data_IF_936709349010
#
_entry.id   IF_936709349010
#
_cell.length_a   1.000
_cell.length_b   1.000
_cell.length_c   1.000
_cell.angle_alpha   90.00
_cell.angle_beta   90.00
_cell.angle_gamma   90.00
#
_symmetry.space_group_name_H-M   'P 1'
#
loop_
_entity.id
_entity.type
_entity.pdbx_description
1 polymer ?
#
# COMPACT_ATOMS: atom_id res chain seq x y z
N UNK A 1 46.66 -0.42 -43.11
CA UNK A 1 45.05 -0.33 -43.13
C UNK A 1 44.54 -0.83 -42.02
N UNK A 2 43.54 -0.47 -41.37
CA UNK A 2 42.66 -0.82 -40.14
C UNK A 2 41.90 -1.97 -40.47
N UNK A 3 42.31 -2.36 -39.19
CA UNK A 3 41.52 -2.78 -38.66
C UNK A 3 39.88 -2.87 -38.33
N UNK A 4 38.45 -3.08 -38.57
CA UNK A 4 36.94 -2.78 -38.07
C UNK A 4 36.96 -4.22 -37.40
N UNK A 5 37.09 -4.70 -36.13
CA UNK A 5 36.03 -5.65 -35.46
C UNK A 5 34.66 -4.93 -34.87
N UNK A 6 33.75 -5.45 -35.40
CA UNK A 6 31.63 -5.08 -35.49
C UNK A 6 31.99 -5.14 -33.54
N UNK A 7 31.67 -4.60 -33.29
CA UNK A 7 31.68 -4.53 -31.27
C UNK A 7 30.03 -4.34 -31.36
N UNK A 8 29.01 -5.34 -31.54
CA UNK A 8 27.84 -4.75 -31.31
C UNK A 8 27.04 -5.65 -30.75
N UNK A 9 27.07 -5.20 -28.98
CA UNK A 9 26.79 -6.25 -27.81
C UNK A 9 27.48 -5.41 -26.43
N UNK A 10 27.07 -3.53 -26.23
CA UNK A 10 27.37 -3.20 -24.87
C UNK A 10 26.57 -1.61 -25.10
N UNK A 11 25.86 -1.57 -25.54
CA UNK A 11 24.96 -0.31 -25.70
C UNK A 11 23.85 -0.06 -24.72
N UNK A 12 23.67 -1.20 -23.51
CA UNK A 12 22.03 -0.68 -22.95
C UNK A 12 22.13 -0.34 -21.91
N UNK A 13 23.11 -0.23 -21.03
CA UNK A 13 23.56 0.03 -19.84
C UNK A 13 24.25 1.38 -19.01
N UNK A 14 24.69 2.01 -19.88
CA UNK A 14 25.19 3.59 -19.58
C UNK A 14 24.18 4.24 -19.48
N UNK A 15 23.62 4.40 -18.16
CA UNK A 15 22.87 5.14 -17.29
C UNK A 15 23.63 6.53 -17.22
N UNK A 16 23.63 7.52 -17.73
CA UNK A 16 24.11 8.70 -17.49
C UNK A 16 24.03 8.98 -15.88
N UNK A 17 25.37 8.87 -15.59
CA UNK A 17 25.93 10.19 -13.95
C UNK A 17 25.01 10.98 -13.93
N UNK A 18 23.29 11.20 -13.71
CA UNK A 18 22.82 12.56 -13.65
C UNK A 18 23.00 13.02 -12.10
N UNK A 19 23.57 14.16 -12.34
CA UNK A 19 24.17 14.65 -10.89
C UNK A 19 22.85 14.36 -9.93
N UNK A 20 23.39 14.18 -8.82
CA UNK A 20 22.68 14.27 -7.40
C UNK A 20 21.96 15.07 -7.23
N UNK A 21 20.63 14.90 -7.25
CA UNK A 21 20.13 16.03 -7.00
C UNK A 21 19.80 16.32 -5.62
N UNK A 22 20.82 17.65 -5.40
CA UNK A 22 20.43 17.75 -4.01
C UNK A 22 19.07 17.79 -3.53
N UNK A 23 18.41 16.98 -3.35
CA UNK A 23 17.06 17.11 -2.11
C UNK A 23 17.00 17.48 -0.93
N UNK A 24 17.32 18.44 -0.79
CA UNK A 24 16.75 19.78 -0.14
C UNK A 24 15.42 19.89 -0.21
N UNK A 25 14.36 19.53 0.63
CA UNK A 25 13.21 19.56 0.05
C UNK A 25 12.87 21.49 1.13
N UNK A 26 12.71 22.20 0.48
CA UNK A 26 12.03 23.39 0.65
C UNK A 26 11.10 23.37 1.38
N UNK A 27 11.09 23.47 2.92
CA UNK A 27 9.83 24.16 3.43
C UNK A 27 9.72 25.51 4.19
N UNK A 28 8.53 25.83 3.47
CA UNK A 28 7.85 27.32 3.88
C UNK A 28 7.03 27.18 5.01
N UNK A 29 7.33 28.20 5.94
CA UNK A 29 6.86 28.43 7.22
C UNK A 29 5.55 29.44 6.88
N UNK A 30 4.31 28.87 7.44
CA UNK A 30 3.04 29.85 7.19
C UNK A 30 2.03 29.67 8.21
N UNK A 31 2.02 30.54 9.33
CA UNK A 31 1.11 30.57 10.00
C UNK A 31 0.66 29.22 11.22
N UNK A 32 2.47 28.90 11.49
CA UNK A 32 2.70 28.07 11.96
C UNK A 32 2.66 26.43 11.65
N UNK A 33 2.17 26.35 10.46
CA UNK A 33 2.17 25.41 9.47
C UNK A 33 3.63 25.12 8.54
N UNK A 34 4.10 23.88 8.39
CA UNK A 34 4.80 23.47 7.09
C UNK A 34 4.44 23.84 5.78
N UNK A 35 4.66 24.04 4.48
CA UNK A 35 4.18 24.00 3.09
C UNK A 35 5.39 23.44 2.31
N UNK A 36 5.55 22.81 1.36
CA UNK A 36 6.46 21.88 0.48
C UNK A 36 5.47 22.14 -0.91
N UNK A 37 6.55 22.90 -1.55
CA UNK A 37 5.60 22.90 -3.49
C UNK A 37 5.40 21.53 -3.61
N UNK A 38 4.76 21.02 -4.18
CA UNK A 38 3.85 19.86 -4.49
C UNK A 38 4.73 19.28 -5.49
N UNK A 39 5.30 20.25 -6.56
CA UNK A 39 6.32 19.87 -7.63
C UNK A 39 7.80 19.56 -7.58
N UNK A 40 7.97 19.36 -6.07
CA UNK A 40 9.17 19.42 -5.48
C UNK A 40 8.65 17.89 -4.28
N UNK A 41 7.49 17.51 -4.81
CA UNK A 41 6.82 15.90 -4.33
C UNK A 41 6.87 15.04 -5.87
N UNK A 42 6.61 15.40 -7.13
CA UNK A 42 7.05 14.97 -7.98
C UNK A 42 7.90 13.97 -8.55
N UNK A 43 8.72 13.60 -7.94
CA UNK A 43 10.36 12.77 -8.38
C UNK A 43 10.61 11.21 -8.09
N UNK A 44 10.57 11.01 -7.18
CA UNK A 44 10.53 10.11 -6.98
C UNK A 44 9.54 9.27 -5.83
N UNK A 45 9.03 7.70 -5.51
CA UNK A 45 8.84 6.98 -4.57
C UNK A 45 9.21 7.28 -3.20
N UNK A 46 10.63 7.39 -3.62
CA UNK A 46 11.85 7.90 -2.33
C UNK A 46 11.29 8.94 -1.75
N UNK A 47 11.14 10.22 -2.44
CA UNK A 47 10.82 11.55 -2.06
C UNK A 47 9.76 11.69 -1.07
N UNK A 48 8.69 10.83 -1.46
CA UNK A 48 7.43 10.70 -0.50
C UNK A 48 7.64 9.86 0.70
N UNK A 49 8.62 8.90 0.90
CA UNK A 49 8.78 8.15 1.69
C UNK A 49 9.64 9.17 3.12
N UNK A 50 10.58 9.71 2.06
CA UNK A 50 11.51 10.43 3.46
C UNK A 50 10.56 11.57 3.41
N UNK A 51 9.52 12.48 3.06
CA UNK A 51 8.75 13.37 3.43
C UNK A 51 7.56 12.78 4.96
N UNK A 52 7.22 11.68 4.32
CA UNK A 52 6.29 10.78 5.47
C UNK A 52 6.97 10.77 6.45
N UNK A 53 8.42 10.62 6.36
CA UNK A 53 9.13 10.15 7.82
C UNK A 53 9.62 11.28 8.21
N UNK A 54 9.94 12.62 7.42
CA UNK A 54 10.46 13.69 8.12
C UNK A 54 8.70 14.43 8.74
N UNK A 55 7.64 14.04 7.93
CA UNK A 55 6.58 14.93 8.96
C UNK A 55 6.05 14.40 10.17
N UNK A 56 6.15 12.92 10.31
CA UNK A 56 6.55 12.47 11.72
C UNK A 56 7.09 12.83 12.42
N UNK A 57 8.66 13.28 12.12
CA UNK A 57 9.06 14.01 13.34
C UNK A 57 9.19 15.27 13.97
N UNK A 58 8.51 15.98 12.58
CA UNK A 58 7.90 17.27 13.06
C UNK A 58 6.51 17.25 13.90
N UNK A 59 5.87 16.43 13.74
CA UNK A 59 4.39 16.53 14.53
C UNK A 59 4.70 16.29 15.42
N UNK A 60 5.69 15.56 15.94
CA UNK A 60 5.80 15.01 17.34
C UNK A 60 6.16 16.38 18.16
N UNK A 61 6.27 17.59 17.42
CA UNK A 61 7.16 18.67 18.58
C UNK A 61 5.60 19.60 18.67
N UNK A 62 4.27 19.35 18.09
CA UNK A 62 3.44 20.36 17.83
C UNK A 62 2.45 20.12 18.67
N UNK A 63 2.23 18.83 19.64
CA UNK A 63 1.24 17.69 19.88
C UNK A 63 1.11 18.26 21.20
N UNK A 64 1.65 19.21 21.65
CA UNK A 64 1.11 19.63 23.18
C UNK A 64 0.01 20.89 23.97
N UNK A 65 -1.13 20.80 22.72
CA UNK A 65 -1.70 22.03 23.03
C UNK A 65 -3.40 21.11 22.41
N UNK A 66 -3.42 20.03 21.53
CA UNK A 66 -4.75 20.36 20.84
C UNK A 66 -4.81 18.86 21.17
N UNK A 67 -6.36 18.01 21.02
CA UNK A 67 -6.74 16.24 21.05
C UNK A 67 -5.94 15.60 20.39
N UNK A 68 -4.93 15.06 20.49
CA UNK A 68 -4.16 14.56 19.72
C UNK A 68 -4.53 13.34 18.55
N UNK A 69 -5.66 13.95 17.62
CA UNK A 69 -5.99 12.69 16.71
C UNK A 69 -4.83 11.65 16.75
N UNK A 70 -4.88 10.38 17.12
CA UNK A 70 -4.08 9.66 17.12
C UNK A 70 -4.26 9.36 15.62
N UNK A 71 -2.69 9.15 15.05
CA UNK A 71 -2.83 8.24 13.92
C UNK A 71 -2.94 7.16 13.67
N UNK A 72 -3.92 6.43 13.38
CA UNK A 72 -3.84 5.00 13.22
C UNK A 72 -2.52 4.74 12.40
N UNK A 73 -1.91 3.68 12.96
CA UNK A 73 -0.50 3.28 12.19
C UNK A 73 -0.59 1.99 11.74
N UNK A 74 -0.54 1.68 10.59
CA UNK A 74 -0.46 0.38 10.60
C UNK A 74 1.03 -0.86 10.19
N UNK A 75 0.90 -1.06 11.54
CA UNK A 75 1.93 -2.23 11.15
C UNK A 75 1.61 -3.50 9.72
N UNK A 76 2.69 -4.12 9.95
CA UNK A 76 3.02 -5.44 9.29
C UNK A 76 2.21 -6.80 9.46
N UNK A 77 2.12 -6.82 10.76
CA UNK A 77 0.95 -8.10 11.31
C UNK A 77 -0.15 -7.31 10.96
N UNK A 78 -0.78 -6.01 10.99
CA UNK A 78 -2.26 -5.60 10.75
C UNK A 78 -2.56 -5.25 9.55
N UNK A 79 -1.17 -5.14 8.47
CA UNK A 79 -1.29 -5.32 6.96
C UNK A 79 -1.69 -7.10 6.24
N UNK A 80 -1.06 -7.51 7.24
CA UNK A 80 -1.25 -9.17 6.59
C UNK A 80 -2.45 -9.58 7.13
N UNK A 81 -3.34 -8.96 8.17
CA UNK A 81 -4.70 -9.55 8.70
C UNK A 81 -5.43 -8.73 8.11
N UNK A 82 -5.30 -7.47 7.69
CA UNK A 82 -6.12 -7.09 6.57
C UNK A 82 -6.58 -7.55 5.38
N UNK A 83 -4.97 -7.94 4.27
CA UNK A 83 -4.96 -8.59 3.47
C UNK A 83 -6.03 -9.87 3.49
N UNK A 84 -5.53 -10.90 4.54
CA UNK A 84 -6.36 -12.19 4.69
C UNK A 84 -7.80 -11.75 5.09
N UNK A 85 -8.06 -11.22 5.63
CA UNK A 85 -9.62 -10.96 5.80
C UNK A 85 -10.73 -10.27 4.27
N UNK A 86 -9.83 -9.02 3.50
CA UNK A 86 -10.08 -9.22 2.38
C UNK A 86 -10.05 -10.39 1.05
N UNK A 87 -9.59 -11.02 1.13
CA UNK A 87 -9.24 -12.29 0.30
C UNK A 87 -10.09 -13.25 0.87
N UNK A 88 -10.02 -13.35 1.88
CA UNK A 88 -11.02 -14.45 2.61
C UNK A 88 -12.17 -14.58 2.71
N UNK A 89 -13.43 -13.07 2.49
CA UNK A 89 -14.45 -12.91 1.73
C UNK A 89 -14.80 -12.20 0.94
N UNK A 90 -14.02 -11.90 -0.07
CA UNK A 90 -13.63 -11.77 -1.51
C UNK A 90 -13.38 -10.33 -1.53
N UNK A 91 -12.21 -10.14 -2.46
CA UNK A 91 -12.08 -8.65 -2.72
C UNK A 91 -13.04 -7.53 -3.11
N UNK A 92 -13.77 -8.37 -4.39
CA UNK A 92 -14.63 -7.08 -4.82
C UNK A 92 -16.52 -6.89 -4.17
N UNK A 93 -16.49 -7.93 -2.83
CA UNK A 93 -17.93 -7.60 -2.17
C UNK A 93 -17.67 -7.18 -0.94
N UNK A 94 -16.63 -7.19 -0.56
CA UNK A 94 -16.18 -7.20 1.15
C UNK A 94 -16.39 -5.78 1.31
N UNK A 95 -16.83 -5.27 2.26
CA UNK A 95 -17.58 -4.15 3.21
C UNK A 95 -16.31 -3.26 4.10
N UNK A 96 -16.18 -1.99 4.24
CA UNK A 96 -15.52 -1.97 5.70
C UNK A 96 -15.95 -2.55 7.16
N UNK A 97 -17.28 -2.66 7.20
CA UNK A 97 -17.97 -2.99 8.37
C UNK A 97 -17.42 -4.14 8.36
N UNK A 98 -17.45 -5.20 7.67
CA UNK A 98 -17.02 -6.95 7.61
C UNK A 98 -15.26 -7.06 8.48
N UNK A 99 -15.03 -5.89 7.43
CA UNK A 99 -13.24 -6.05 7.83
C UNK A 99 -12.86 -5.74 9.64
N UNK A 100 -13.43 -4.35 9.58
CA UNK A 100 -13.61 -3.97 10.92
C UNK A 100 -14.10 -5.25 12.10
N UNK A 101 -15.17 -5.27 11.71
CA UNK A 101 -15.64 -6.72 12.65
C UNK A 101 -14.53 -7.47 12.77
N UNK A 102 -13.71 -8.18 12.00
CA UNK A 102 -12.51 -9.15 11.98
C UNK A 102 -11.34 -8.97 12.55
N UNK A 103 -11.56 -7.33 12.45
CA UNK A 103 -10.12 -7.29 12.76
C UNK A 103 -9.58 -6.57 14.21
N UNK A 104 -11.38 -6.32 14.94
CA UNK A 104 -11.44 -5.72 16.28
C UNK A 104 -11.74 -3.98 16.48
N UNK A 105 -12.64 -3.44 17.07
CA UNK A 105 -13.06 -2.10 17.49
C UNK A 105 -12.35 -0.78 17.53
N UNK A 106 -11.20 -1.72 18.03
CA UNK A 106 -10.46 -0.70 19.22
C UNK A 106 -9.19 -0.59 18.85
N UNK A 107 -8.76 -0.22 17.56
CA UNK A 107 -7.72 -0.34 17.00
C UNK A 107 -7.81 0.69 15.73
N UNK A 108 -9.31 0.48 14.99
CA UNK A 108 -9.16 0.76 13.91
C UNK A 108 -10.63 1.68 13.92
N UNK A 109 -11.45 2.34 12.76
CA UNK A 109 -12.62 3.13 12.90
C UNK A 109 -12.89 2.44 11.35
N UNK A 110 -14.11 2.20 10.86
CA UNK A 110 -14.40 2.16 9.69
C UNK A 110 -14.36 3.02 8.57
N UNK A 111 -14.00 4.72 8.87
CA UNK A 111 -13.22 5.29 7.96
C UNK A 111 -12.00 5.20 7.83
N UNK A 112 -10.69 4.21 8.58
CA UNK A 112 -9.62 4.00 8.23
C UNK A 112 -9.42 3.15 7.68
N UNK A 113 -10.38 1.88 7.71
CA UNK A 113 -10.11 0.54 6.86
C UNK A 113 -11.34 1.10 5.69
N UNK A 114 -12.14 1.95 5.84
CA UNK A 114 -12.29 2.36 4.22
C UNK A 114 -11.65 2.84 3.11
N UNK A 115 -10.40 3.75 3.78
CA UNK A 115 -9.22 4.55 3.20
C UNK A 115 -8.35 3.56 2.77
N UNK A 116 -8.49 2.17 3.92
CA UNK A 116 -7.25 1.03 3.05
C UNK A 116 -8.11 0.38 2.02
N UNK A 117 -8.86 0.12 2.39
CA UNK A 117 -9.76 -0.98 1.18
C UNK A 117 -9.98 0.04 -0.13
N UNK A 118 -9.92 1.05 -0.46
CA UNK A 118 -9.85 1.86 -1.74
C UNK A 118 -8.11 1.71 -1.90
N UNK A 119 -7.34 2.02 -1.45
CA UNK A 119 -5.75 1.84 -1.68
C UNK A 119 -5.71 0.21 -1.95
N UNK A 120 -6.13 -0.49 -1.50
CA UNK A 120 -6.52 -2.00 -1.58
C UNK A 120 -6.14 -2.38 -3.14
N UNK A 121 -7.86 -2.06 -3.81
CA UNK A 121 -8.54 -1.91 -4.73
C UNK A 121 -7.86 -1.39 -6.39
N UNK A 122 -7.12 -0.37 -5.45
CA UNK A 122 -6.41 0.38 -6.75
C UNK A 122 -5.18 0.50 -6.88
N UNK A 123 -4.71 -0.49 -6.17
CA UNK A 123 -3.31 -1.16 -6.18
C UNK A 123 -3.35 -2.08 -7.33
N UNK A 124 -4.20 -3.27 -6.75
CA UNK A 124 -4.70 -4.35 -8.19
C UNK A 124 -5.19 -3.49 -9.03
N UNK A 125 -6.42 -2.73 -9.29
CA UNK A 125 -6.48 -1.74 -10.75
C UNK A 125 -5.11 -1.97 -11.46
N UNK A 126 -4.24 -1.15 -10.63
CA UNK A 126 -3.17 -0.78 -11.18
C UNK A 126 -1.76 -1.86 -11.63
N UNK A 127 -1.68 -3.22 -11.18
CA UNK A 127 -0.97 -3.97 -10.85
C UNK A 127 -1.14 -4.90 -12.56
N UNK A 128 -2.68 -5.09 -12.41
CA UNK A 128 -3.47 -5.79 -13.15
C UNK A 128 -3.76 -5.15 -14.25
N UNK A 129 -3.39 -3.80 -14.42
CA UNK A 129 -3.80 -2.84 -15.48
C UNK A 129 -5.37 -2.55 -16.25
N UNK A 130 -6.32 -3.17 -15.15
CA UNK A 130 -7.59 -2.68 -15.04
C UNK A 130 -8.32 -1.41 -15.70
N UNK A 131 -9.11 -1.11 -16.08
CA UNK A 131 -9.79 0.30 -16.61
C UNK A 131 -10.60 0.64 -15.15
N UNK A 132 -11.33 -0.38 -14.26
CA UNK A 132 -11.76 0.09 -13.38
C UNK A 132 -12.13 -0.91 -11.71
N UNK A 133 -12.30 -0.71 -11.46
CA UNK A 133 -12.34 -1.61 -9.93
C UNK A 133 -13.63 -2.43 -9.97
N UNK A 134 -14.35 -2.17 -11.11
CA UNK A 134 -15.94 -3.20 -11.21
C UNK A 134 -15.11 -4.46 -12.04
N UNK A 135 -14.07 -4.71 -12.47
CA UNK A 135 -13.00 -5.77 -13.35
C UNK A 135 -12.36 -6.20 -12.45
N UNK A 136 -12.35 -6.10 -11.15
CA UNK A 136 -11.49 -6.82 -10.12
C UNK A 136 -12.23 -8.33 -9.54
N UNK A 137 -11.74 -9.75 -9.39
CA UNK A 137 -12.30 -10.54 -9.28
C UNK A 137 -11.47 -11.07 -7.70
N UNK A 138 -11.99 -11.72 -7.27
CA UNK A 138 -12.13 -12.38 -5.93
C UNK A 138 -9.97 -13.13 -5.63
N UNK A 139 -10.03 -13.74 -7.20
CA UNK A 139 -8.98 -14.09 -6.71
C UNK A 139 -7.52 -13.20 -7.15
N UNK A 140 -7.64 -11.86 -7.37
CA UNK A 140 -6.57 -10.92 -7.63
C UNK A 140 -6.12 -10.24 -6.13
N UNK A 141 -4.64 -10.09 -6.17
CA UNK A 141 -4.30 -9.16 -4.73
C UNK A 141 -3.14 -8.84 -5.37
N UNK A 142 -3.10 -7.41 -4.40
CA UNK A 142 -1.14 -7.02 -4.66
C UNK A 142 -0.32 -7.64 -4.63
N UNK A 143 1.29 -7.32 -5.54
CA UNK A 143 2.19 -8.26 -5.44
C UNK A 143 3.08 -8.32 -4.07
N UNK A 144 2.84 -6.71 -3.51
CA UNK A 144 3.51 -7.00 -2.44
C UNK A 144 3.05 -8.00 -0.95
N UNK A 145 2.08 -8.41 -1.31
CA UNK A 145 1.32 -9.04 -0.24
C UNK A 145 1.98 -10.57 -0.82
N UNK A 146 3.06 -10.61 0.05
CA UNK A 146 3.24 -12.48 0.28
C UNK A 146 3.09 -13.24 1.27
N UNK A 147 1.89 -13.50 1.23
CA UNK A 147 1.41 -14.70 2.15
C UNK A 147 1.14 -16.10 1.72
N UNK A 148 1.37 -17.27 2.24
CA UNK A 148 1.04 -18.54 1.89
C UNK A 148 -0.14 -18.72 2.13
N UNK A 149 -1.24 -18.20 3.28
CA UNK A 149 -2.33 -18.19 3.46
C UNK A 149 -3.24 -17.88 2.48
N UNK A 150 -2.93 -16.68 2.22
CA UNK A 150 -3.72 -15.52 0.91
C UNK A 150 -3.26 -16.48 -0.11
N UNK A 151 -2.05 -16.99 -0.86
CA UNK A 151 -2.44 -17.77 -1.65
C UNK A 151 -3.11 -18.94 -1.21
N UNK A 152 -3.27 -19.65 -0.22
CA UNK A 152 -4.21 -20.84 -0.02
C UNK A 152 -5.70 -20.28 -0.71
N UNK A 153 -6.01 -19.25 0.46
CA UNK A 153 -7.44 -18.81 0.04
C UNK A 153 -7.73 -18.01 -1.51
N UNK A 154 -6.81 -17.68 -1.62
CA UNK A 154 -6.75 -17.16 -3.57
C UNK A 154 -7.42 -18.38 -4.64
N UNK A 155 -6.45 -19.64 -4.18
CA UNK A 155 -6.52 -20.72 -5.12
C UNK A 155 -8.33 -21.37 -4.88
N UNK A 156 -8.83 -21.17 -3.51
CA UNK A 156 -10.37 -21.56 -3.58
C UNK A 156 -11.47 -20.63 -4.14
N UNK A 157 -11.04 -19.66 -4.43
CA UNK A 157 -11.93 -18.67 -5.04
C UNK A 157 -11.71 -19.59 -7.18
N UNK A 158 -10.93 -20.10 -7.27
CA UNK A 158 -10.89 -20.90 -8.41
C UNK A 158 -11.80 -21.93 -8.80
N UNK A 159 -12.60 -22.20 -7.51
CA UNK A 159 -13.44 -23.17 -7.20
C UNK A 159 -14.78 -22.99 -7.88
N UNK A 160 -15.63 -23.19 -8.96
CA UNK A 160 -17.06 -23.08 -9.25
C UNK A 160 -17.84 -23.48 -7.71
N UNK A 161 -18.24 -22.31 -7.41
CA UNK A 161 -19.63 -22.30 -6.35
C UNK A 161 -19.21 -21.84 -5.24
N UNK A 162 -17.56 -21.35 -5.07
CA UNK A 162 -17.52 -20.64 -3.77
C UNK A 162 -17.59 -19.07 -3.51
N UNK A 163 -18.18 -19.19 -2.01
CA UNK A 163 -18.98 -17.81 -2.09
C UNK A 163 -18.07 -16.96 -0.82
N UNK A 164 -17.02 -17.45 -0.40
CA UNK A 164 -16.07 -17.22 0.82
C UNK A 164 -16.27 -17.64 1.81
N UNK A 165 -15.19 -17.31 2.42
CA UNK A 165 -14.48 -18.22 3.71
C UNK A 165 -16.02 -17.99 5.10
N UNK A 166 -16.46 -18.59 5.95
CA UNK A 166 -17.10 -18.28 7.35
C UNK A 166 -16.26 -17.46 8.06
N UNK A 167 -17.37 -16.66 9.01
CA UNK A 167 -16.17 -15.96 9.70
C UNK A 167 -15.67 -16.73 10.45
N UNK A 168 -15.78 -17.87 11.22
CA UNK A 168 -15.13 -18.89 11.57
C UNK A 168 -13.90 -19.05 10.95
N UNK A 169 -13.42 -19.68 10.02
CA UNK A 169 -12.52 -19.99 8.59
C UNK A 169 -11.36 -18.69 8.86
N UNK A 170 -12.36 -17.23 9.18
CA UNK A 170 -11.20 -16.28 8.81
C UNK A 170 -10.48 -15.79 9.92
N UNK A 171 -11.63 -16.05 11.47
CA UNK A 171 -11.01 -15.96 12.89
C UNK A 171 -9.82 -17.26 12.82
N UNK A 172 -9.74 -18.41 11.95
CA UNK A 172 -8.86 -19.59 12.55
C UNK A 172 -7.89 -19.20 11.41
N UNK A 173 -8.01 -18.34 10.31
CA UNK A 173 -6.88 -17.75 9.60
C UNK A 173 -5.84 -16.56 10.89
N UNK A 174 -6.87 -15.94 11.32
CA UNK A 174 -5.75 -15.16 12.07
C UNK A 174 -5.11 -15.23 12.95
N UNK A 175 -5.37 -16.11 13.42
CA UNK A 175 -4.84 -17.43 14.82
C UNK A 175 -3.68 -17.90 14.76
N UNK A 176 -2.97 -18.33 12.96
CA UNK A 176 -2.19 -19.12 12.68
C UNK A 176 -0.90 -18.06 12.16
N UNK A 177 -0.68 -16.77 12.59
CA UNK A 177 -0.30 -15.52 12.34
C UNK A 177 1.00 -15.77 13.26
#
# INVERSE_FOLDING_TARGET
>A
MSNVQDNSFQDFYQRPYINEPETSLEFKKFKDELYVKVSSLIGTYDSIQLCSEELHSFQSKKFLKGEVKQYTSWDQQQNNKFAIIVQAIGVKSVSPKQILYCMGANTFTRKNIGSRLQKYRLSIVREYQLESTAQIQNWMFPRSTNSQIIMDIVSKWHVVQFDGFSMQDIQQFLLIQ
#
